data_IF_537960950815
#
_entry.id   IF_537960950815
#
_cell.length_a   1.000
_cell.length_b   1.000
_cell.length_c   1.000
_cell.angle_alpha   90.00
_cell.angle_beta   90.00
_cell.angle_gamma   90.00
#
_symmetry.space_group_name_H-M   'P 1'
#
loop_
_entity.id
_entity.type
_entity.pdbx_description
1 polymer ?
#
# COMPACT_ATOMS: atom_id res chain seq x y z
N UNK A 1 -21.11 -5.15 -7.75
CA UNK A 1 -20.46 -6.25 -6.50
C UNK A 1 -19.20 -6.26 -6.31
N UNK A 2 -18.16 -6.30 -7.73
CA UNK A 2 -16.48 -6.13 -7.64
C UNK A 2 -16.57 -4.94 -7.53
N UNK A 3 -17.02 -4.07 -8.49
CA UNK A 3 -16.60 -2.68 -8.56
C UNK A 3 -16.96 -2.17 -6.82
N UNK A 4 -18.20 -2.37 -6.28
CA UNK A 4 -17.94 -1.88 -4.92
C UNK A 4 -17.19 -2.48 -3.69
N UNK A 5 -16.77 -3.53 -3.95
CA UNK A 5 -15.78 -4.07 -3.15
C UNK A 5 -14.49 -3.43 -3.38
N UNK A 6 -13.67 -3.32 -4.51
CA UNK A 6 -13.18 -2.67 -5.22
C UNK A 6 -12.88 -1.09 -4.89
N UNK A 7 -14.04 -0.41 -4.81
CA UNK A 7 -14.03 1.15 -3.98
C UNK A 7 -13.86 0.85 -2.66
N UNK A 8 -14.63 0.29 -1.69
CA UNK A 8 -14.66 0.08 -0.53
C UNK A 8 -13.08 -0.22 0.20
N UNK A 9 -12.26 -1.15 -0.73
CA UNK A 9 -10.76 -1.05 -0.28
C UNK A 9 -10.13 -0.27 -0.15
N UNK A 10 -10.10 1.03 -2.04
CA UNK A 10 -9.43 1.83 -2.44
C UNK A 10 -10.28 2.81 -1.15
N UNK A 11 -11.56 3.11 -0.59
CA UNK A 11 -11.43 3.42 0.36
C UNK A 11 -10.91 3.59 2.21
N UNK A 12 -10.89 2.13 2.23
CA UNK A 12 -10.41 1.60 3.51
C UNK A 12 -8.42 2.06 3.32
N UNK A 13 -7.83 2.13 2.23
CA UNK A 13 -6.40 2.26 2.35
C UNK A 13 -6.14 4.28 2.30
N UNK A 14 -7.20 4.64 1.68
CA UNK A 14 -7.74 6.24 2.30
C UNK A 14 -7.24 6.87 3.42
N UNK A 15 -8.49 5.85 4.43
CA UNK A 15 -8.15 6.11 5.71
C UNK A 15 -6.85 5.62 6.61
N UNK A 16 -6.43 4.62 6.16
CA UNK A 16 -5.11 4.04 6.64
C UNK A 16 -4.65 4.72 6.26
N UNK A 17 -3.89 5.90 5.02
CA UNK A 17 -3.10 6.85 4.73
C UNK A 17 -3.44 8.11 5.78
N UNK A 18 -4.64 8.38 5.86
CA UNK A 18 -5.06 9.60 6.84
C UNK A 18 -4.14 9.37 8.23
N UNK A 19 -4.34 8.15 8.73
CA UNK A 19 -4.25 7.80 10.11
C UNK A 19 -2.51 7.52 10.16
N UNK A 20 -1.89 7.32 9.18
CA UNK A 20 -0.47 7.63 8.83
C UNK A 20 0.28 8.26 8.97
N UNK A 21 -0.69 9.70 8.23
CA UNK A 21 -0.28 11.15 8.50
C UNK A 21 -0.27 11.87 9.68
N UNK A 22 -1.54 11.57 10.56
CA UNK A 22 -1.61 11.91 11.57
C UNK A 22 -0.09 11.79 12.85
N UNK A 23 0.64 10.78 12.00
CA UNK A 23 1.75 10.24 12.98
C UNK A 23 2.85 11.69 12.81
N UNK A 24 2.73 12.19 11.76
CA UNK A 24 4.15 13.45 11.60
C UNK A 24 5.01 12.46 10.35
N UNK A 25 4.77 11.28 10.28
CA UNK A 25 5.89 10.79 9.56
C UNK A 25 5.87 10.65 8.13
N UNK A 26 4.80 11.03 7.75
CA UNK A 26 4.59 10.64 6.10
C UNK A 26 5.33 11.85 5.48
N UNK A 27 5.80 11.60 4.12
CA UNK A 27 7.14 12.60 3.26
C UNK A 27 6.16 13.87 3.23
N UNK A 28 6.93 14.80 3.16
CA UNK A 28 6.66 16.25 2.93
C UNK A 28 6.07 16.24 1.31
N UNK A 29 5.23 17.08 0.82
CA UNK A 29 4.59 17.01 -0.33
C UNK A 29 3.93 15.89 -0.61
N UNK A 30 4.14 14.86 -0.11
CA UNK A 30 3.08 13.69 -1.27
C UNK A 30 1.24 13.91 -0.72
N UNK A 31 0.92 13.73 -2.09
CA UNK A 31 -0.70 14.00 -1.92
C UNK A 31 -1.10 12.27 -1.48
N UNK A 32 -2.64 13.07 -0.57
CA UNK A 32 -3.27 12.02 0.41
C UNK A 32 -3.26 10.92 -0.66
N UNK A 33 -4.26 10.97 -1.49
CA UNK A 33 -4.60 9.95 -2.80
C UNK A 33 -3.15 9.35 -3.19
N UNK A 34 -2.33 10.07 -3.55
CA UNK A 34 -1.14 9.24 -4.42
C UNK A 34 -0.56 8.11 -3.32
N UNK A 35 -0.20 8.40 -2.26
CA UNK A 35 -0.66 7.65 -0.88
C UNK A 35 -1.52 6.63 -0.73
N UNK A 36 -2.65 6.46 -1.11
CA UNK A 36 -3.41 5.92 -0.96
C UNK A 36 -3.21 4.68 -2.38
N UNK A 37 -3.41 5.26 -2.96
CA UNK A 37 -3.42 4.47 -4.57
C UNK A 37 -1.72 3.73 -4.23
N UNK A 38 -0.88 3.99 -4.18
CA UNK A 38 0.35 3.48 -3.37
C UNK A 38 0.00 2.03 -2.72
N UNK A 39 -0.64 2.34 -1.70
CA UNK A 39 -0.99 1.26 -0.48
C UNK A 39 -2.13 0.46 -1.56
N UNK A 40 -3.00 1.27 -2.14
CA UNK A 40 -4.37 -0.08 -2.61
C UNK A 40 -3.22 -0.75 -3.36
N UNK A 41 -2.79 -0.19 -4.71
CA UNK A 41 -2.57 -1.25 -5.93
C UNK A 41 -1.56 -2.25 -5.02
N UNK A 42 -1.01 -2.12 -3.93
CA UNK A 42 0.31 -2.74 -3.93
C UNK A 42 0.16 -4.03 -2.89
N UNK A 43 -1.03 -3.89 -1.87
CA UNK A 43 -1.92 -4.60 -1.33
C UNK A 43 -3.24 -4.98 -1.92
N UNK A 44 -2.92 -5.49 -3.07
CA UNK A 44 -4.28 -5.95 -4.03
C UNK A 44 -3.70 -7.43 -3.95
N UNK A 45 -4.81 -8.53 -4.01
CA UNK A 45 -4.80 -9.57 -4.03
C UNK A 45 -3.83 -10.10 -5.18
N UNK A 46 -4.15 -9.13 -6.76
CA UNK A 46 -3.61 -9.46 -7.86
C UNK A 46 -2.26 -9.22 -7.84
N UNK A 47 -1.75 -8.53 -7.24
CA UNK A 47 -0.28 -8.30 -6.83
C UNK A 47 0.14 -9.34 -5.77
N UNK A 48 -0.61 -9.91 -5.07
CA UNK A 48 0.07 -10.79 -4.23
C UNK A 48 0.35 -12.21 -4.66
N UNK A 49 -0.62 -12.19 -5.59
CA UNK A 49 -0.87 -13.86 -6.71
C UNK A 49 0.42 -13.44 -7.64
N UNK A 50 0.51 -12.60 -8.03
CA UNK A 50 1.36 -11.92 -9.41
C UNK A 50 3.04 -12.35 -8.47
N UNK A 51 3.33 -12.10 -7.77
CA UNK A 51 4.21 -12.26 -6.84
C UNK A 51 5.04 -13.53 -5.95
N UNK A 52 3.80 -14.20 -5.62
CA UNK A 52 3.96 -15.25 -4.81
C UNK A 52 3.87 -16.50 -5.78
N UNK A 53 2.31 -16.70 -6.67
CA UNK A 53 2.39 -17.78 -7.37
C UNK A 53 3.09 -17.69 -9.00
N UNK A 54 3.09 -16.85 -9.63
CA UNK A 54 3.49 -16.50 -10.77
C UNK A 54 5.29 -16.20 -11.10
N UNK A 55 5.73 -15.18 -9.50
CA UNK A 55 7.39 -15.34 -9.59
C UNK A 55 7.98 -15.89 -8.69
N UNK A 56 7.05 -16.73 -7.76
CA UNK A 56 7.41 -18.18 -7.04
C UNK A 56 8.29 -17.46 -5.57
N UNK A 57 7.90 -16.29 -4.87
CA UNK A 57 8.11 -15.48 -3.93
C UNK A 57 7.36 -15.90 -2.73
N UNK A 58 7.80 -16.12 -1.44
CA UNK A 58 7.63 -16.61 -0.33
C UNK A 58 6.39 -15.79 0.22
N UNK A 59 5.53 -15.74 1.13
CA UNK A 59 4.31 -14.50 1.53
C UNK A 59 5.60 -13.68 2.10
N UNK A 60 6.28 -14.47 2.98
CA UNK A 60 7.18 -13.56 3.87
C UNK A 60 8.16 -12.65 3.05
N UNK A 61 8.63 -13.20 1.74
CA UNK A 61 9.10 -12.38 1.05
C UNK A 61 8.31 -10.96 0.31
N UNK A 62 7.13 -11.26 -0.03
CA UNK A 62 6.02 -10.35 -0.03
C UNK A 62 6.16 -9.38 0.71
N UNK A 63 5.81 -9.70 2.27
CA UNK A 63 5.73 -8.73 3.28
C UNK A 63 6.37 -8.24 3.27
N UNK A 64 8.29 -8.81 3.68
CA UNK A 64 9.20 -7.67 3.45
C UNK A 64 9.26 -6.83 2.39
N UNK A 65 9.27 -6.89 1.39
CA UNK A 65 9.21 -6.12 0.63
C UNK A 65 8.05 -4.68 0.06
N UNK A 66 6.91 -5.52 0.72
CA UNK A 66 5.52 -4.41 0.72
C UNK A 66 6.11 -3.69 1.54
N UNK A 67 6.60 -3.80 3.10
CA UNK A 67 7.15 -3.23 4.49
C UNK A 67 8.50 -1.87 3.62
N UNK A 68 9.47 -2.73 2.86
CA UNK A 68 10.25 -1.86 2.49
C UNK A 68 9.75 -0.78 1.37
N UNK A 69 9.31 -0.87 0.44
CA UNK A 69 8.34 -0.37 -0.46
C UNK A 69 7.49 0.99 0.18
N UNK A 70 6.25 0.57 1.34
CA UNK A 70 6.01 1.66 1.27
C UNK A 70 6.51 2.44 2.80
N UNK A 71 7.70 1.97 3.44
CA UNK A 71 8.28 2.57 4.11
C UNK A 71 8.96 3.93 3.36
N UNK A 72 9.89 3.50 2.17
CA UNK A 72 10.21 4.25 0.95
C UNK A 72 9.75 5.41 0.41
N UNK A 73 8.38 5.19 0.49
CA UNK A 73 7.58 5.67 -0.76
C UNK A 73 6.57 6.31 -0.42
N UNK A 74 6.73 6.27 1.51
CA UNK A 74 5.52 7.10 2.15
C UNK A 74 6.14 7.84 2.98
N UNK A 75 7.42 7.40 3.64
CA UNK A 75 7.65 7.71 5.14
C UNK A 75 8.86 8.73 4.58
N UNK A 76 9.17 10.07 5.49
CA UNK A 76 10.48 10.84 5.29
C UNK A 76 11.40 10.02 5.86
N UNK A 77 12.84 9.90 5.12
CA UNK A 77 13.61 9.44 5.52
C UNK A 77 14.71 10.04 6.42
N UNK A 78 15.23 8.98 7.31
CA UNK A 78 15.73 9.42 8.41
C UNK A 78 17.14 10.11 8.57
#
# INVERSE_FOLDING_TARGET
MWQEISERRAANMRRFVEDLRATGQVREGLATDEAADTVWLTNSPEVFVMLTTERGWTPDAYERWLVDTWTRLLLTAR
#
